data_IF_628936667912
#
_entry.id   IF_628936667912
#
_cell.length_a   1.000
_cell.length_b   1.000
_cell.length_c   1.000
_cell.angle_alpha   90.00
_cell.angle_beta   90.00
_cell.angle_gamma   90.00
#
_symmetry.space_group_name_H-M   'P 1'
#
loop_
_entity.id
_entity.type
_entity.pdbx_description
1 polymer ?
#
# COMPACT_ATOMS: atom_id res chain seq x y z
N UNK A 1 -3.24 6.43 4.82
CA UNK A 1 -2.72 7.21 4.54
C UNK A 1 -3.22 8.16 2.80
N UNK A 2 -3.17 7.32 2.36
CA UNK A 2 -3.80 7.63 0.63
C UNK A 2 -5.07 8.16 0.83
N UNK A 3 -5.94 7.56 1.40
CA UNK A 3 -7.13 7.81 1.44
C UNK A 3 -8.02 9.29 2.27
N UNK A 4 -7.31 9.17 3.55
CA UNK A 4 -6.98 10.09 4.25
C UNK A 4 -6.62 11.71 3.21
N UNK A 5 -5.40 11.63 2.65
CA UNK A 5 -5.60 12.97 1.84
C UNK A 5 -5.95 12.99 0.49
N UNK A 6 -7.09 12.17 -0.29
CA UNK A 6 -8.17 12.40 -1.21
C UNK A 6 -9.36 12.94 0.04
N UNK A 7 -9.54 12.77 0.58
CA UNK A 7 -10.53 13.54 1.90
C UNK A 7 -10.59 14.86 2.25
N UNK A 8 -9.03 14.75 2.46
CA UNK A 8 -8.59 15.88 3.04
C UNK A 8 -9.01 17.15 1.34
N UNK A 9 -7.92 16.26 0.12
CA UNK A 9 -8.49 16.83 -1.03
C UNK A 9 -9.67 17.28 -1.70
N UNK A 10 -10.86 16.93 -0.91
CA UNK A 10 -12.02 16.88 -1.51
C UNK A 10 -12.77 15.75 -1.79
N UNK A 11 -12.50 14.61 -2.20
CA UNK A 11 -12.93 13.64 -2.37
C UNK A 11 -14.31 12.79 -1.51
N UNK A 12 -15.36 12.28 -1.69
CA UNK A 12 -16.34 12.01 -0.92
C UNK A 12 -15.63 10.18 -1.69
N UNK A 13 -16.15 9.70 -0.22
CA UNK A 13 -16.15 8.21 -0.05
C UNK A 13 -17.56 7.76 -1.12
N UNK A 14 -18.94 8.43 -1.34
CA UNK A 14 -20.09 7.90 -2.05
C UNK A 14 -19.09 7.83 -3.07
N UNK A 15 -18.34 8.58 -3.81
CA UNK A 15 -18.34 8.75 -5.38
C UNK A 15 -17.30 7.57 -5.76
N UNK A 16 -16.55 6.58 -4.86
CA UNK A 16 -16.02 5.79 -5.15
C UNK A 16 -16.92 4.56 -5.87
N UNK A 17 -18.29 4.35 -5.41
CA UNK A 17 -19.26 3.76 -6.30
C UNK A 17 -18.95 3.58 -7.62
N UNK A 18 -18.34 5.00 -7.94
CA UNK A 18 -18.60 5.49 -9.23
C UNK A 18 -17.44 5.21 -10.32
N UNK A 19 -16.44 4.89 -9.23
CA UNK A 19 -15.42 4.67 -10.12
C UNK A 19 -15.82 2.88 -10.35
N UNK A 20 -15.69 2.42 -11.69
CA UNK A 20 -15.59 1.24 -12.48
C UNK A 20 -14.45 0.33 -12.36
N UNK A 21 -14.02 0.07 -10.95
CA UNK A 21 -12.67 -0.95 -10.45
C UNK A 21 -13.14 -2.07 -10.49
N UNK A 22 -12.77 -2.80 -12.01
CA UNK A 22 -12.63 -3.89 -12.08
C UNK A 22 -11.92 -4.80 -11.42
N UNK A 23 -12.45 -5.92 -10.95
CA UNK A 23 -11.53 -7.41 -10.43
C UNK A 23 -11.86 -6.56 -8.47
N UNK A 24 -12.51 -5.33 -8.06
CA UNK A 24 -11.96 -4.81 -6.85
C UNK A 24 -12.11 -6.07 -5.77
N UNK A 25 -12.54 -7.37 -6.01
CA UNK A 25 -12.70 -8.77 -5.58
C UNK A 25 -11.18 -9.35 -4.93
N UNK A 26 -10.24 -8.43 -5.92
CA UNK A 26 -8.42 -9.25 -5.90
C UNK A 26 -7.89 -8.53 -4.90
N UNK A 27 -8.12 -7.52 -4.71
CA UNK A 27 -7.68 -6.55 -3.12
C UNK A 27 -8.31 -6.99 -1.82
N UNK A 28 -9.39 -7.42 -2.21
CA UNK A 28 -9.60 -7.96 -0.71
C UNK A 28 -9.36 -9.70 -0.28
N UNK A 29 -9.02 -10.34 -1.91
CA UNK A 29 -8.15 -12.01 -1.62
C UNK A 29 -6.75 -11.38 -0.71
N UNK A 30 -6.18 -10.34 -1.70
CA UNK A 30 -4.67 -9.98 -1.14
C UNK A 30 -4.76 -9.57 0.12
N UNK A 31 -5.70 -9.18 1.03
CA UNK A 31 -5.52 -8.19 2.15
C UNK A 31 -5.94 -9.78 3.30
N UNK A 32 -6.82 -10.70 2.85
CA UNK A 32 -7.17 -12.09 3.43
C UNK A 32 -5.99 -12.78 3.67
N UNK A 33 -4.94 -12.87 2.45
CA UNK A 33 -4.11 -13.71 2.11
C UNK A 33 -3.04 -13.15 3.14
N UNK A 34 -2.94 -12.08 3.08
CA UNK A 34 -1.43 -11.35 4.02
C UNK A 34 -1.91 -11.63 5.41
N UNK A 35 -3.06 -11.55 5.53
CA UNK A 35 -3.98 -11.30 7.16
C UNK A 35 -4.30 -12.55 7.82
N UNK A 36 -4.00 -13.41 7.03
CA UNK A 36 -4.71 -15.28 7.10
C UNK A 36 -3.10 -15.66 7.27
N UNK A 37 -2.16 -15.28 6.90
CA UNK A 37 -0.67 -15.71 6.73
C UNK A 37 -0.39 -14.80 7.82
N UNK A 38 -0.16 -13.98 8.40
CA UNK A 38 0.06 -13.16 9.71
C UNK A 38 -0.76 -13.97 10.54
N UNK A 39 -2.14 -14.20 10.72
CA UNK A 39 -2.68 -14.65 11.59
C UNK A 39 -2.29 -16.25 11.92
N UNK A 40 -1.76 -17.02 11.13
CA UNK A 40 -1.64 -18.64 11.66
C UNK A 40 0.03 -18.32 11.73
N UNK A 41 0.61 -17.51 11.35
CA UNK A 41 1.71 -17.16 11.99
C UNK A 41 2.17 -16.80 13.61
N UNK A 42 1.44 -15.88 13.95
CA UNK A 42 0.85 -15.44 15.10
C UNK A 42 0.16 -16.67 16.10
N UNK A 43 -0.30 -18.08 15.62
CA UNK A 43 -0.55 -18.75 15.88
C UNK A 43 0.46 -20.19 15.80
N UNK A 44 1.66 -19.72 15.67
CA UNK A 44 2.54 -20.82 15.55
C UNK A 44 2.31 -21.78 14.13
N UNK A 45 1.46 -21.51 13.53
CA UNK A 45 0.66 -22.60 12.88
C UNK A 45 1.84 -22.90 11.09
N UNK A 46 2.46 -21.99 11.02
CA UNK A 46 3.04 -21.57 9.80
C UNK A 46 4.36 -20.77 10.15
N UNK A 47 5.76 -21.16 9.72
CA UNK A 47 7.10 -20.39 10.06
C UNK A 47 6.85 -18.96 8.93
N UNK A 48 7.10 -18.06 9.64
CA UNK A 48 7.24 -16.81 9.02
C UNK A 48 8.31 -16.61 7.66
N UNK A 49 9.63 -17.84 7.50
CA UNK A 49 10.27 -17.59 6.60
C UNK A 49 9.32 -18.53 5.44
N UNK A 50 8.18 -19.34 5.52
CA UNK A 50 7.48 -19.82 4.48
C UNK A 50 5.63 -18.41 4.60
N UNK A 51 5.62 -18.28 5.55
CA UNK A 51 4.40 -17.22 5.86
C UNK A 51 4.71 -16.25 4.78
N UNK A 52 6.26 -15.12 4.96
CA UNK A 52 6.31 -14.02 4.81
C UNK A 52 6.45 -13.86 3.44
N UNK A 53 7.28 -14.85 2.61
CA UNK A 53 7.36 -14.80 0.86
C UNK A 53 6.30 -14.94 0.15
N UNK A 54 5.65 -16.28 0.65
CA UNK A 54 4.21 -16.63 0.18
C UNK A 54 3.15 -15.68 0.16
N UNK A 55 3.08 -14.84 1.74
CA UNK A 55 1.88 -13.22 1.46
C UNK A 55 2.85 -12.26 0.86
N UNK A 56 3.59 -12.19 0.58
CA UNK A 56 4.01 -11.41 -0.45
C UNK A 56 3.97 -11.24 -2.05
N UNK A 57 5.04 -12.50 -2.16
CA UNK A 57 4.54 -12.82 -3.56
C UNK A 57 2.95 -13.19 -4.00
N UNK A 58 2.22 -13.53 -3.09
CA UNK A 58 0.47 -13.65 -3.43
C UNK A 58 0.39 -12.29 -3.79
N UNK A 59 0.25 -11.39 -2.70
CA UNK A 59 -0.25 -10.18 -2.25
C UNK A 59 0.08 -9.24 -3.99
N UNK A 60 1.42 -9.68 -4.15
CA UNK A 60 1.90 -9.18 -5.34
C UNK A 60 1.28 -9.08 -6.56
N UNK A 61 1.13 -10.80 -6.99
CA UNK A 61 0.48 -11.36 -7.74
C UNK A 61 -1.25 -10.48 -8.35
N UNK A 62 -2.09 -10.19 -7.20
CA UNK A 62 -3.33 -10.03 -6.87
C UNK A 62 -3.48 -9.12 -7.01
N UNK A 63 -2.57 -7.81 -6.34
CA UNK A 63 -2.59 -6.22 -6.38
C UNK A 63 -2.29 -6.13 -7.72
N UNK A 64 -1.10 -6.79 -8.22
CA UNK A 64 -0.32 -6.78 -9.49
C UNK A 64 -1.44 -6.98 -10.67
N UNK A 65 -2.56 -7.76 -10.60
CA UNK A 65 -3.31 -8.01 -11.86
C UNK A 65 -4.53 -6.97 -11.49
N UNK A 66 -4.84 -6.80 -10.17
CA UNK A 66 -5.95 -5.80 -10.08
C UNK A 66 -5.77 -4.38 -10.62
N UNK A 67 -4.06 -3.96 -10.19
CA UNK A 67 -3.26 -2.82 -10.98
C UNK A 67 -3.41 -2.89 -12.48
N UNK A 68 -3.24 -4.25 -13.16
CA UNK A 68 -2.74 -3.99 -14.66
C UNK A 68 -4.42 -3.92 -15.19
N UNK A 69 -5.57 -4.60 -15.01
CA UNK A 69 -7.08 -4.60 -15.35
C UNK A 69 -6.95 -3.31 -14.91
N UNK A 70 -7.31 -2.39 -14.41
CA UNK A 70 -7.40 -0.88 -14.31
C UNK A 70 -6.29 0.10 -14.53
N UNK A 71 -5.62 -0.68 -15.02
CA UNK A 71 -4.29 0.47 -15.85
C UNK A 71 -5.04 2.20 -16.59
N UNK A 72 -6.17 2.01 -17.17
CA UNK A 72 -6.80 2.98 -17.40
C UNK A 72 -7.15 4.26 -16.50
N UNK A 73 -6.94 3.86 -15.12
CA UNK A 73 -6.98 4.92 -14.08
C UNK A 73 -5.62 5.72 -14.09
N UNK A 74 -5.46 7.07 -13.97
CA UNK A 74 -4.25 7.80 -14.07
C UNK A 74 -3.27 7.44 -12.38
N UNK A 75 -4.02 7.53 -12.09
CA UNK A 75 -3.74 7.88 -9.98
C UNK A 75 -2.96 6.12 -10.25
N UNK A 76 -3.70 4.52 -10.52
CA UNK A 76 -2.79 3.68 -10.50
C UNK A 76 -1.17 3.66 -11.16
N UNK A 77 -0.94 4.17 -11.82
CA UNK A 77 0.11 4.31 -12.19
C UNK A 77 1.13 4.58 -11.13
N UNK A 78 0.88 5.28 -10.53
CA UNK A 78 1.93 5.59 -9.03
C UNK A 78 1.61 4.70 -8.38
N UNK A 79 0.38 4.06 -7.97
CA UNK A 79 0.28 2.79 -7.26
C UNK A 79 1.77 2.04 -7.52
N UNK A 80 1.73 1.44 -8.66
CA UNK A 80 1.88 0.58 -9.67
C UNK A 80 3.90 0.87 -9.86
N UNK A 81 4.13 1.89 -9.45
CA UNK A 81 5.36 2.42 -9.45
C UNK A 81 5.83 2.47 -8.10
N UNK A 82 5.63 2.72 -6.98
CA UNK A 82 5.12 2.40 -5.43
C UNK A 82 5.47 1.37 -5.10
N UNK A 83 4.34 0.00 -5.77
CA UNK A 83 4.43 -1.40 -5.37
C UNK A 83 6.28 -1.48 -6.12
N UNK A 84 6.02 -1.51 -7.32
CA UNK A 84 7.32 -2.09 -8.22
C UNK A 84 9.14 -1.46 -7.22
N UNK A 85 8.67 -0.43 -6.50
CA UNK A 85 9.93 0.25 -5.83
C UNK A 85 9.98 -0.54 -4.27
N UNK A 86 8.82 -0.94 -3.72
CA UNK A 86 8.53 -1.50 -2.89
C UNK A 86 9.41 -3.19 -2.99
N UNK A 87 8.82 -3.60 -4.02
CA UNK A 87 8.92 -4.90 -4.11
C UNK A 87 10.47 -5.32 -4.64
N UNK A 88 11.19 -4.26 -5.53
CA UNK A 88 12.11 -4.41 -5.94
C UNK A 88 13.13 -4.76 -4.41
N UNK A 89 12.83 -3.59 -3.48
CA UNK A 89 13.69 -3.55 -1.95
C UNK A 89 13.95 -4.95 -1.43
N UNK A 90 12.51 -5.30 -1.44
CA UNK A 90 12.11 -7.01 -0.80
C UNK A 90 12.76 -7.87 -1.15
N UNK A 91 12.75 -8.22 -2.77
CA UNK A 91 13.31 -9.12 -3.40
C UNK A 91 14.79 -9.56 -3.40
N UNK A 92 15.49 -7.70 -2.96
CA UNK A 92 16.38 -7.73 -3.36
C UNK A 92 17.59 -7.90 -1.91
N UNK A 93 16.47 -7.75 -0.79
CA UNK A 93 16.99 -8.21 0.33
C UNK A 93 16.28 -10.10 1.07
N UNK A 94 16.57 -10.26 -0.10
CA UNK A 94 15.30 -11.89 0.49
C UNK A 94 14.59 -12.39 1.10
N UNK A 95 13.62 -11.98 0.63
CA UNK A 95 11.97 -11.12 0.93
C UNK A 95 11.84 -10.25 2.34
N UNK A 96 12.44 -9.74 3.18
CA UNK A 96 12.50 -8.74 3.65
C UNK A 96 12.60 -7.50 3.25
N UNK A 97 11.76 -6.50 4.30
CA UNK A 97 11.87 -5.07 3.79
C UNK A 97 13.13 -4.31 5.07
N UNK A 98 14.04 -3.94 4.54
CA UNK A 98 14.87 -3.10 5.46
C UNK A 98 14.40 -2.19 5.88
N UNK A 99 14.55 -1.64 6.76
CA UNK A 99 14.13 -0.55 7.93
C UNK A 99 15.20 0.08 8.92
N UNK A 100 15.23 1.36 8.71
CA UNK A 100 16.23 2.34 9.27
C UNK A 100 15.79 2.28 10.83
N UNK A 101 16.98 1.49 11.95
CA UNK A 101 16.87 2.00 12.95
C UNK A 101 16.89 3.35 13.81
N UNK A 102 17.82 4.13 13.08
CA UNK A 102 17.35 5.33 13.51
C UNK A 102 16.34 6.24 12.90
N UNK A 103 15.42 6.04 11.53
CA UNK A 103 14.01 6.03 11.10
C UNK A 103 13.37 5.53 12.75
N UNK A 104 13.24 4.34 12.66
CA UNK A 104 12.44 4.12 14.49
C UNK A 104 12.35 4.53 15.33
N UNK A 105 13.44 5.08 16.26
CA UNK A 105 14.31 6.26 17.04
C UNK A 105 13.46 7.18 16.68
N UNK A 106 13.65 7.94 15.77
CA UNK A 106 12.72 9.24 15.45
C UNK A 106 11.16 9.36 15.77
N UNK A 107 10.98 8.36 14.83
CA UNK A 107 9.27 7.99 14.81
C UNK A 107 8.53 7.53 16.42
N UNK A 108 9.86 7.16 17.45
CA UNK A 108 9.54 6.84 19.02
C UNK A 108 9.34 5.47 18.98
N UNK A 109 9.35 4.39 18.10
CA UNK A 109 9.25 2.84 18.48
C UNK A 109 10.04 2.26 18.67
N UNK A 110 10.79 2.51 19.98
CA UNK A 110 11.68 1.62 20.82
C UNK A 110 11.43 0.37 20.82
N UNK A 111 10.24 -0.06 21.00
CA UNK A 111 9.93 -1.12 21.31
C UNK A 111 9.75 -2.12 20.01
N UNK A 112 9.56 -1.55 18.89
CA UNK A 112 9.45 -2.35 17.39
C UNK A 112 10.92 -2.31 17.08
N UNK A 113 12.28 -1.66 17.13
CA UNK A 113 13.61 -1.47 17.42
C UNK A 113 13.64 -3.13 18.11
N UNK A 114 13.40 -3.11 18.90
CA UNK A 114 13.95 -4.25 19.99
C UNK A 114 13.33 -5.64 19.74
N UNK A 115 12.23 -5.79 19.37
CA UNK A 115 11.65 -6.67 18.33
C UNK A 115 12.35 -7.22 16.74
N UNK A 116 12.93 -6.24 16.16
CA UNK A 116 13.53 -6.64 14.95
C UNK A 116 15.17 -7.10 15.14
N UNK A 117 15.17 -6.68 16.33
CA UNK A 117 16.96 -6.87 17.08
C UNK A 117 16.73 -8.58 17.64
N UNK A 118 15.47 -8.84 17.88
CA UNK A 118 15.37 -10.49 18.45
C UNK A 118 15.06 -11.28 16.78
N UNK A 119 14.59 -10.44 15.80
CA UNK A 119 14.55 -11.37 14.62
C UNK A 119 12.69 -11.82 14.96
N UNK A 120 11.91 -11.08 15.79
CA UNK A 120 10.61 -11.49 16.11
C UNK A 120 9.49 -10.97 14.90
N UNK A 121 10.14 -10.05 13.98
CA UNK A 121 9.51 -9.70 12.71
C UNK A 121 9.75 -11.04 11.41
N UNK A 122 8.60 -11.25 10.86
CA UNK A 122 8.98 -11.97 10.09
C UNK A 122 8.89 -11.63 8.70
N UNK A 123 8.72 -10.38 8.58
CA UNK A 123 9.13 -9.68 7.18
C UNK A 123 9.91 -8.50 6.90
N UNK A 124 10.09 -7.86 8.45
CA UNK A 124 11.02 -6.87 8.98
C UNK A 124 12.24 -6.85 9.06
N UNK A 125 13.42 -6.51 8.19
CA UNK A 125 14.49 -6.55 8.63
C UNK A 125 15.15 -5.39 9.30
N UNK A 126 16.50 -5.49 9.94
CA UNK A 126 17.15 -3.88 10.30
C UNK A 126 17.91 -3.70 9.25
N UNK A 127 18.39 -2.56 8.99
CA UNK A 127 18.99 -1.98 8.03
C UNK A 127 20.47 -1.65 7.76
N UNK A 128 21.05 -2.57 7.20
CA UNK A 128 22.56 -2.43 7.64
C UNK A 128 23.38 -1.94 6.11
N UNK A 129 24.67 -1.70 6.52
CA UNK A 129 25.18 -0.89 5.28
C UNK A 129 25.63 -1.47 3.88
N UNK A 130 24.84 -2.90 4.31
CA UNK A 130 24.93 -3.83 3.13
C UNK A 130 24.01 -4.05 2.14
N UNK A 131 22.25 -3.74 3.09
CA UNK A 131 20.99 -4.12 1.96
C UNK A 131 21.03 -3.35 1.12
N UNK A 132 21.11 -4.16 -0.16
CA UNK A 132 20.79 -3.64 -1.48
C UNK A 132 19.45 -2.51 -1.64
N UNK A 133 19.47 -1.67 -2.07
CA UNK A 133 18.19 -0.41 -2.37
C UNK A 133 18.05 0.14 -1.44
N UNK A 134 18.77 0.37 0.15
CA UNK A 134 18.33 0.74 1.02
C UNK A 134 17.40 1.91 1.03
N UNK A 135 18.01 2.99 -0.05
CA UNK A 135 17.33 4.38 -0.06
C UNK A 135 15.80 4.03 -0.37
N UNK A 136 15.62 2.87 -1.23
CA UNK A 136 14.04 3.04 -1.25
C UNK A 136 13.75 1.88 0.15
N UNK A 137 14.10 1.97 0.67
CA UNK A 137 13.30 1.22 2.30
C UNK A 137 12.92 2.07 3.07
N UNK A 138 12.49 1.28 4.27
CA UNK A 138 11.30 2.44 5.34
C UNK A 138 12.87 3.43 5.74
N UNK A 139 12.59 4.16 5.33
CA UNK A 139 13.92 5.08 6.13
C UNK A 139 13.53 6.39 6.33
N UNK A 140 11.63 6.63 6.44
CA UNK A 140 11.21 7.97 6.69
C UNK A 140 10.65 8.12 7.81
N UNK A 141 10.57 8.46 8.83
CA UNK A 141 9.81 8.71 10.18
C UNK A 141 8.92 9.42 10.04
N UNK A 142 7.51 8.92 10.11
CA UNK A 142 5.93 9.49 10.75
C UNK A 142 5.71 9.26 11.71
N UNK A 143 5.67 10.38 12.88
CA UNK A 143 5.13 10.77 13.61
C UNK A 143 4.19 11.89 14.06
N UNK A 144 2.70 11.83 13.80
CA UNK A 144 1.61 12.89 13.81
C UNK A 144 0.62 11.89 14.94
N UNK A 145 0.58 13.32 15.85
CA UNK A 145 0.18 12.43 17.47
C UNK A 145 0.12 11.36 17.68
N UNK A 146 -0.57 9.88 17.97
CA UNK A 146 -0.59 9.22 17.99
C UNK A 146 -0.26 7.97 17.55
N UNK A 147 -0.27 8.69 15.74
CA UNK A 147 0.58 7.69 14.62
C UNK A 147 1.43 7.96 14.81
N UNK A 148 2.30 6.31 15.01
CA UNK A 148 4.29 6.51 14.63
C UNK A 148 4.35 5.31 13.46
N UNK A 149 5.32 5.50 12.76
CA UNK A 149 5.67 4.99 11.49
C UNK A 149 6.76 5.58 11.11
N UNK A 150 7.28 3.96 10.25
CA UNK A 150 8.32 4.60 9.12
C UNK A 150 8.08 3.94 7.62
N UNK A 151 8.24 4.67 6.90
CA UNK A 151 7.87 4.80 5.37
C UNK A 151 8.47 4.50 4.45
N UNK A 152 8.68 3.71 3.56
CA UNK A 152 9.38 3.96 2.22
C UNK A 152 8.89 5.30 1.53
N UNK A 153 9.86 5.62 0.54
CA UNK A 153 9.85 6.00 -0.73
C UNK A 153 8.89 5.65 -1.92
N UNK A 154 8.28 4.11 -1.87
CA UNK A 154 7.90 3.49 -2.63
C UNK A 154 5.77 3.45 -1.69
N UNK A 155 6.12 3.50 -0.23
CA UNK A 155 4.64 4.39 0.36
C UNK A 155 4.39 5.52 -0.15
N UNK A 156 5.35 6.45 -0.14
CA UNK A 156 4.74 7.62 -0.55
C UNK A 156 3.94 8.12 -2.24
N UNK A 157 4.42 6.90 -3.39
CA UNK A 157 3.87 6.82 -4.52
C UNK A 157 2.96 5.96 -4.41
N UNK A 158 2.42 5.11 -3.33
CA UNK A 158 1.11 4.32 -3.22
C UNK A 158 0.33 5.44 -2.60
N UNK A 159 0.60 5.96 -1.82
CA UNK A 159 0.17 6.99 -0.90
C UNK A 159 -0.91 7.89 -2.00
N UNK A 160 0.04 8.55 -2.67
CA UNK A 160 0.08 9.41 -3.90
C UNK A 160 -1.40 9.30 -4.83
N UNK A 161 -0.66 7.89 -5.31
CA UNK A 161 -1.37 7.28 -6.38
C UNK A 161 -3.21 6.69 -5.95
N UNK A 162 -3.02 6.42 -4.66
CA UNK A 162 -4.43 6.27 -4.44
C UNK A 162 -5.07 7.66 -3.80
N UNK A 163 -4.41 8.84 -3.34
CA UNK A 163 -4.94 9.84 -3.63
C UNK A 163 -5.71 10.08 -4.62
N UNK A 164 -4.87 10.06 -5.95
CA UNK A 164 -5.26 11.10 -7.06
C UNK A 164 -6.14 9.73 -7.62
N UNK A 165 -6.34 8.77 -7.49
CA UNK A 165 -7.55 7.86 -8.26
C UNK A 165 -8.77 7.79 -7.57
N UNK A 166 -8.69 8.22 -5.95
CA UNK A 166 -10.03 8.64 -5.50
C UNK A 166 -10.06 10.24 -6.00
N UNK A 167 -9.64 11.39 -6.33
CA UNK A 167 -9.76 12.38 -6.62
C UNK A 167 -10.21 12.23 -8.38
N UNK A 168 -9.67 11.39 -8.79
CA UNK A 168 -10.49 11.18 -10.46
C UNK A 168 -11.55 10.41 -10.72
N UNK A 169 -11.83 9.94 -9.60
CA UNK A 169 -13.45 9.14 -9.28
C UNK A 169 -14.43 10.38 -8.58
N UNK A 170 -14.07 11.15 -7.72
CA UNK A 170 -14.93 12.07 -7.41
C UNK A 170 -14.93 13.25 -8.62
N UNK A 171 -14.27 13.90 -9.35
CA UNK A 171 -14.81 14.19 -10.39
C UNK A 171 -15.35 14.24 -11.42
N UNK A 172 -14.92 12.64 -11.78
CA UNK A 172 -15.85 12.26 -12.74
C UNK A 172 -17.28 11.98 -12.19
N UNK A 173 -17.03 11.82 -11.19
CA UNK A 173 -18.99 11.62 -10.22
C UNK A 173 -19.62 13.06 -11.00
N UNK A 174 -18.93 14.41 -10.14
CA UNK A 174 -19.25 15.59 -10.72
C UNK A 174 -19.78 15.97 -12.03
N UNK A 175 -18.92 15.34 -12.56
CA UNK A 175 -19.07 16.23 -14.15
C UNK A 175 -20.75 15.22 -14.79
N UNK A 176 -20.64 13.63 -14.08
CA UNK A 176 -21.64 13.09 -14.36
C UNK A 176 -22.96 13.52 -14.19
N UNK A 177 -23.28 14.40 -12.87
CA UNK A 177 -24.31 15.10 -12.20
C UNK A 177 -24.62 16.67 -13.02
N UNK A 178 -23.20 17.13 -13.90
CA UNK A 178 -23.94 18.48 -14.15
C UNK A 178 -24.31 18.01 -16.11
N UNK A 179 -23.73 17.09 -16.54
CA UNK A 179 -24.87 16.65 -17.68
C UNK A 179 -26.26 16.84 -17.67
N UNK A 180 -26.33 17.97 -18.85
CA UNK A 180 -27.77 18.36 -18.66
C UNK A 180 -28.77 16.75 -19.75
N UNK A 181 -29.33 16.66 -18.78
CA UNK A 181 -30.33 15.17 -19.27
C UNK A 181 -30.82 15.95 -20.40
N UNK A 182 -30.42 15.31 -21.70
CA UNK A 182 -30.59 15.26 -22.87
C UNK A 182 -32.04 14.61 -22.98
N UNK A 183 -32.98 14.71 -22.69
CA UNK A 183 -34.39 14.39 -23.06
C UNK A 183 -34.82 14.36 -24.26
N UNK A 184 -34.35 14.11 -24.87
CA UNK A 184 -35.09 14.12 -26.51
C UNK A 184 -36.77 13.93 -26.40
N UNK A 185 -37.38 14.97 -26.08
CA UNK A 185 -38.92 15.04 -26.23
C UNK A 185 -39.24 15.41 -27.97
N UNK A 186 -38.68 14.84 -28.95
CA UNK A 186 -39.62 14.27 -29.67
C UNK A 186 -40.09 12.86 -30.00
N UNK A 187 -41.24 13.31 -29.41
CA UNK A 187 -42.92 13.03 -29.68
C UNK A 187 -43.41 13.78 -31.00
#
# INVERSE_FOLDING_TARGET
MGVALALLAGARLRDLANLELKAAWVFVLAALLEGGLAFATSRNLVSPDIAGPLAKGGVLLLVGYGLWVNAHLRGLWFVILGLLCNTLVIFANGGHMPVSALALQQAGMDSALDGLTRKADAIHSLMTPTSPLWVLGDIIPVKIWRYRNVISLGDIYLMIGVGLTLLEGSLRAKRKAEEPLDIDLRF
#
